data_IF_008926683956
#
_entry.id   IF_008926683956
#
_cell.length_a   1.000
_cell.length_b   1.000
_cell.length_c   1.000
_cell.angle_alpha   90.00
_cell.angle_beta   90.00
_cell.angle_gamma   90.00
#
_symmetry.space_group_name_H-M   'P 1'
#
loop_
_entity.id
_entity.type
_entity.pdbx_description
1 polymer ?
#
# COMPACT_ATOMS: atom_id res chain seq x y z
N UNK A 1 -20.50 10.74 -4.86
CA UNK A 1 -19.11 10.29 -5.36
C UNK A 1 -18.94 9.51 -4.65
N UNK A 2 -18.16 8.00 -4.54
CA UNK A 2 -17.69 7.31 -3.77
C UNK A 2 -16.53 7.54 -3.62
N UNK A 3 -16.00 7.30 -1.74
CA UNK A 3 -15.04 7.91 -0.97
C UNK A 3 -13.96 6.83 -2.10
N UNK A 4 -12.97 7.16 -1.37
CA UNK A 4 -11.35 6.78 -2.27
C UNK A 4 -10.64 5.63 -2.10
N UNK A 5 -9.78 5.80 -3.08
CA UNK A 5 -9.25 4.14 -2.78
C UNK A 5 -7.99 5.14 -3.08
N UNK A 6 -7.25 4.87 -1.45
CA UNK A 6 -5.72 4.99 -1.28
C UNK A 6 -4.90 3.79 -1.44
N UNK A 7 -4.24 4.39 -2.29
CA UNK A 7 -3.14 2.84 -2.56
C UNK A 7 -1.78 3.64 -1.98
N UNK A 8 -1.12 2.86 -1.08
CA UNK A 8 0.57 3.37 -0.41
C UNK A 8 1.16 2.46 -0.61
N UNK A 9 2.14 2.38 -1.63
CA UNK A 9 3.28 2.29 -1.67
C UNK A 9 4.29 2.61 -0.97
N UNK A 10 5.12 1.55 -0.56
CA UNK A 10 6.60 1.99 0.10
C UNK A 10 7.63 0.96 0.04
N UNK A 11 8.99 1.03 0.11
CA UNK A 11 9.68 -0.17 0.88
C UNK A 11 9.13 -0.80 2.49
N UNK A 12 9.46 -2.18 2.28
CA UNK A 12 9.47 -2.57 3.70
C UNK A 12 9.74 -2.04 4.65
N UNK A 13 9.05 -1.74 6.20
CA UNK A 13 9.72 -1.23 7.26
C UNK A 13 9.58 0.41 6.61
N UNK A 14 8.94 0.78 6.27
CA UNK A 14 8.68 2.66 6.23
C UNK A 14 7.58 3.29 6.83
N UNK A 15 6.83 1.77 7.79
CA UNK A 15 5.39 2.07 8.36
C UNK A 15 4.52 2.36 7.56
N UNK A 16 4.21 1.90 6.18
CA UNK A 16 2.80 1.91 5.63
C UNK A 16 1.58 1.24 6.45
N UNK A 17 1.69 0.01 6.98
CA UNK A 17 0.35 -0.33 8.00
C UNK A 17 0.58 0.72 9.63
N UNK A 18 1.44 0.89 9.72
CA UNK A 18 1.28 1.73 10.83
C UNK A 18 0.33 3.30 10.68
N UNK A 19 0.89 3.88 9.76
CA UNK A 19 0.55 4.95 8.97
C UNK A 19 -1.22 4.60 8.68
N UNK A 20 -1.90 3.67 7.94
CA UNK A 20 -2.67 3.42 7.71
C UNK A 20 -3.64 2.99 8.74
N UNK A 21 -3.18 2.78 9.69
CA UNK A 21 -4.28 2.47 11.06
C UNK A 21 -4.20 3.78 11.64
N UNK A 22 -3.38 4.71 11.22
CA UNK A 22 -3.27 6.03 11.94
C UNK A 22 -4.48 6.97 11.26
N UNK A 23 -4.47 6.65 9.93
CA UNK A 23 -5.86 7.13 9.00
C UNK A 23 -7.06 6.44 9.57
N UNK A 24 -7.13 5.12 9.93
CA UNK A 24 -8.43 4.76 10.25
C UNK A 24 -8.83 5.17 11.78
N UNK A 25 -8.07 5.97 12.91
CA UNK A 25 -8.14 6.22 13.98
C UNK A 25 -8.70 7.56 14.01
N UNK A 26 -8.54 8.26 12.75
CA UNK A 26 -8.52 9.74 12.49
C UNK A 26 -9.63 9.92 11.52
N UNK A 27 -9.89 8.84 10.68
CA UNK A 27 -10.98 9.21 9.26
C UNK A 27 -12.48 8.34 10.04
N UNK A 28 -13.02 8.84 9.62
CA UNK A 28 -14.46 8.29 10.15
C UNK A 28 -15.17 6.77 9.49
N UNK A 29 -14.56 6.85 8.68
CA UNK A 29 -15.11 5.01 7.87
C UNK A 29 -14.04 4.65 6.79
N UNK A 30 -12.97 4.33 7.34
CA UNK A 30 -11.85 3.57 6.85
C UNK A 30 -11.54 2.26 7.21
N UNK A 31 -11.60 1.62 5.95
CA UNK A 31 -10.97 -0.44 5.46
C UNK A 31 -10.06 0.30 5.16
N UNK A 32 -8.98 -1.15 5.77
CA UNK A 32 -7.27 -1.35 5.79
C UNK A 32 -7.28 -2.50 5.02
N UNK A 33 -6.57 -2.69 3.92
CA UNK A 33 -6.53 -4.36 3.39
C UNK A 33 -4.72 -3.69 3.56
N UNK A 34 -3.77 -4.81 3.99
CA UNK A 34 -2.52 -5.07 4.20
C UNK A 34 -1.94 -5.89 3.36
N UNK A 35 -0.99 -5.63 2.35
CA UNK A 35 -0.35 -6.51 2.28
C UNK A 35 -0.66 -7.78 2.04
N UNK A 36 0.22 -7.83 3.27
CA UNK A 36 0.13 -9.79 3.64
C UNK A 36 -1.15 -10.38 3.95
N UNK A 37 -2.61 -9.53 3.68
CA UNK A 37 -3.39 -10.16 3.93
C UNK A 37 -4.20 -10.66 2.56
N UNK A 38 -3.15 -10.53 1.75
CA UNK A 38 -3.28 -10.90 0.24
C UNK A 38 -2.09 -11.82 -0.47
N UNK A 39 -0.73 -11.54 0.37
CA UNK A 39 0.52 -12.55 0.49
C UNK A 39 0.31 -13.62 0.91
N UNK A 40 -0.10 -13.96 1.88
CA UNK A 40 0.24 -14.24 3.19
C UNK A 40 -0.36 -16.11 2.88
N UNK A 41 -1.78 -16.04 2.21
CA UNK A 41 -2.68 -17.00 1.52
C UNK A 41 -2.56 -17.55 0.65
N UNK A 42 -1.58 -17.17 -0.02
CA UNK A 42 -0.99 -17.47 -1.54
C UNK A 42 0.30 -17.83 -1.18
N UNK A 43 1.06 -17.84 -0.27
CA UNK A 43 2.35 -17.92 0.07
C UNK A 43 2.57 -19.80 0.85
N UNK A 44 1.10 -19.52 1.48
CA UNK A 44 1.29 -20.95 2.01
C UNK A 44 0.63 -22.18 1.20
N UNK A 45 0.44 -22.00 0.10
CA UNK A 45 0.00 -22.61 -0.97
C UNK A 45 1.22 -23.20 -2.13
N UNK A 46 1.53 -21.59 -2.25
CA UNK A 46 2.76 -21.69 -3.43
C UNK A 46 4.10 -20.82 -2.92
N UNK A 47 5.34 -21.68 -3.43
CA UNK A 47 6.27 -20.77 -3.17
C UNK A 47 6.47 -19.69 -4.65
N UNK A 48 7.17 -18.66 -3.82
CA UNK A 48 7.33 -17.51 -5.01
C UNK A 48 8.30 -18.20 -6.25
N UNK A 49 8.84 -18.90 -6.20
CA UNK A 49 9.18 -19.49 -7.57
C UNK A 49 8.18 -20.26 -8.24
N UNK A 50 6.87 -20.86 -7.59
CA UNK A 50 5.84 -21.35 -8.62
C UNK A 50 5.11 -20.69 -9.74
N UNK A 51 5.05 -21.15 -10.83
CA UNK A 51 4.60 -20.45 -12.09
C UNK A 51 3.28 -19.91 -11.92
N UNK A 52 2.58 -20.62 -10.85
CA UNK A 52 1.03 -20.11 -10.35
C UNK A 52 1.45 -18.99 -9.09
N UNK A 53 2.36 -19.00 -8.42
CA UNK A 53 2.19 -17.84 -7.42
C UNK A 53 1.97 -15.95 -8.07
N UNK A 54 2.29 -15.75 -9.21
CA UNK A 54 1.56 -14.84 -9.11
C UNK A 54 0.14 -14.58 -10.07
N UNK A 55 0.00 -15.82 -10.73
CA UNK A 55 -1.43 -15.79 -11.04
C UNK A 55 -2.37 -15.50 -9.71
N UNK A 56 -2.23 -16.72 -9.00
CA UNK A 56 -2.88 -16.80 -7.80
C UNK A 56 -2.89 -15.41 -6.90
N UNK A 57 -1.81 -14.74 -6.65
CA UNK A 57 -1.79 -13.42 -6.31
C UNK A 57 -2.51 -12.22 -6.40
N UNK A 58 -2.65 -12.20 -7.99
CA UNK A 58 -3.39 -11.48 -9.35
C UNK A 58 -4.80 -12.08 -8.74
N UNK A 59 -5.51 -13.38 -8.72
CA UNK A 59 -6.69 -13.64 -8.11
C UNK A 59 -7.23 -12.97 -6.60
N UNK A 60 -6.34 -13.19 -5.64
CA UNK A 60 -6.77 -13.04 -4.57
C UNK A 60 -6.70 -11.12 -4.64
N UNK A 61 -5.87 -10.47 -5.53
CA UNK A 61 -6.16 -8.76 -5.13
C UNK A 61 -7.20 -8.33 -5.74
N UNK A 62 -8.10 -9.35 -7.01
CA UNK A 62 -9.11 -9.30 -7.67
C UNK A 62 -10.52 -9.39 -6.97
N UNK A 63 -10.29 -10.62 -5.84
CA UNK A 63 -11.26 -10.59 -4.69
C UNK A 63 -11.41 -9.45 -3.72
N UNK A 64 -10.30 -9.47 -3.48
CA UNK A 64 -10.06 -8.32 -2.85
C UNK A 64 -10.45 -6.86 -3.16
N UNK A 65 -10.78 -6.15 -4.36
CA UNK A 65 -11.23 -5.40 -5.02
C UNK A 65 -13.02 -5.42 -5.29
N UNK A 66 -13.01 -7.02 -5.42
CA UNK A 66 -14.39 -7.31 -5.82
C UNK A 66 -15.29 -7.04 -4.61
N UNK A 67 -14.92 -7.50 -3.12
CA UNK A 67 -15.08 -6.70 -2.09
C UNK A 67 -15.45 -6.18 -1.11
N UNK A 68 -13.96 -4.92 -1.41
CA UNK A 68 -14.15 -3.94 -0.86
C UNK A 68 -13.92 -2.66 -1.46
N UNK A 69 -13.54 -2.98 -2.59
CA UNK A 69 -13.64 -1.48 -3.75
C UNK A 69 -14.81 -1.41 -4.61
N UNK A 70 -15.49 -2.57 -5.08
CA UNK A 70 -16.73 -2.64 -6.02
C UNK A 70 -17.92 -2.90 -5.70
N UNK A 71 -17.76 -3.37 -4.43
CA UNK A 71 -19.40 -3.58 -3.18
C UNK A 71 -19.67 -2.09 -3.19
N UNK A 72 -21.18 -2.01 -3.70
CA UNK A 72 -22.00 -1.14 -3.54
C UNK A 72 -22.25 0.00 -2.35
N UNK A 73 -21.95 -1.73 -1.17
CA UNK A 73 -21.95 -1.33 0.23
C UNK A 73 -21.43 -0.73 0.97
N UNK A 74 -19.74 -0.81 0.47
CA UNK A 74 -18.48 -0.16 0.89
C UNK A 74 -18.34 1.05 -0.26
N UNK A 75 -19.35 1.94 -0.63
CA UNK A 75 -19.25 3.12 -0.92
C UNK A 75 -18.75 4.56 -0.40
N UNK A 76 -19.73 4.62 0.56
CA UNK A 76 -19.02 5.49 1.52
C UNK A 76 -17.53 5.34 2.52
N UNK A 77 -17.27 3.99 2.59
CA UNK A 77 -15.99 3.81 2.91
C UNK A 77 -14.71 4.28 2.03
N UNK A 78 -14.05 4.90 2.93
CA UNK A 78 -12.42 5.82 2.27
C UNK A 78 -11.56 3.73 2.63
N UNK A 79 -11.41 3.15 1.34
CA UNK A 79 -10.52 1.89 0.96
C UNK A 79 -8.57 2.13 0.86
N UNK A 80 -8.33 1.85 2.37
CA UNK A 80 -6.48 1.62 2.08
C UNK A 80 -6.02 0.44 1.69
N UNK A 81 -5.00 0.50 0.92
CA UNK A 81 -4.51 -0.20 0.40
C UNK A 81 -3.17 -0.32 0.92
N UNK A 82 -2.48 -0.94 1.62
CA UNK A 82 -0.65 -0.92 1.46
C UNK A 82 -0.24 -1.72 0.83
N UNK A 83 0.88 -1.46 0.14
CA UNK A 83 1.38 -1.92 -0.90
C UNK A 83 3.04 -1.71 -1.49
N UNK A 84 4.34 -2.77 -1.96
CA UNK A 84 5.21 -2.85 -2.23
C UNK A 84 5.45 -3.37 -3.87
N UNK A 85 5.52 -1.96 -4.15
CA UNK A 85 5.67 -2.22 -5.91
C UNK A 85 6.87 -1.55 -6.61
N UNK A 86 7.67 -2.26 -7.32
CA UNK A 86 9.02 -1.75 -7.67
C UNK A 86 8.36 -1.51 -9.00
N UNK A 87 9.55 -0.46 -9.77
CA UNK A 87 9.07 0.43 -11.51
C UNK A 87 9.74 -0.76 -12.47
N UNK A 88 9.31 -1.93 -12.34
CA UNK A 88 9.57 -2.89 -12.97
C UNK A 88 7.96 -3.21 -13.88
N UNK A 89 7.98 -4.76 -14.56
CA UNK A 89 6.71 -4.69 -15.91
C UNK A 89 6.04 -5.57 -14.57
N UNK A 90 5.96 -6.50 -13.98
CA UNK A 90 5.25 -7.14 -12.92
C UNK A 90 4.84 -5.56 -11.76
N UNK A 91 5.53 -5.12 -11.27
CA UNK A 91 5.10 -3.95 -10.00
C UNK A 91 4.48 -2.64 -10.81
N UNK A 92 4.62 -2.87 -12.18
CA UNK A 92 3.54 -1.62 -12.98
C UNK A 92 2.15 -1.91 -13.07
N UNK A 93 1.80 -3.25 -13.87
CA UNK A 93 0.98 -4.18 -13.94
C UNK A 93 -0.28 -3.96 -12.82
N UNK A 94 0.53 -4.74 -11.94
CA UNK A 94 -0.03 -4.94 -10.35
C UNK A 94 -0.45 -3.07 -9.88
N UNK A 95 0.00 -2.26 -10.09
CA UNK A 95 -0.17 -0.78 -9.59
C UNK A 95 -1.50 -0.28 -10.52
N UNK A 96 -1.44 -1.08 -11.53
CA UNK A 96 -2.46 -0.39 -12.52
C UNK A 96 -3.70 -1.50 -12.02
N UNK A 97 -4.11 -2.46 -11.90
CA UNK A 97 -4.84 -3.40 -11.20
C UNK A 97 -5.66 -2.78 -10.38
N UNK A 98 -5.03 -1.36 -9.26
CA UNK A 98 -5.69 -0.68 -8.18
C UNK A 98 -6.46 0.51 -8.71
N UNK A 99 -5.83 1.26 -9.46
CA UNK A 99 -6.04 2.14 -10.16
C UNK A 99 -7.37 2.13 -11.27
N UNK A 100 -7.35 0.90 -11.76
CA UNK A 100 -8.49 0.43 -12.55
C UNK A 100 -9.66 -0.17 -12.01
N UNK A 101 -9.38 -0.99 -10.75
CA UNK A 101 -10.86 -1.14 -9.50
C UNK A 101 -10.94 -0.05 -9.43
N UNK A 102 -10.23 1.45 -9.06
CA UNK A 102 -10.70 2.61 -8.08
C UNK A 102 -11.69 3.01 -9.22
N UNK A 103 -11.39 3.28 -10.80
CA UNK A 103 -12.09 3.73 -11.84
C UNK A 103 -13.53 3.14 -12.03
N UNK A 104 -13.43 1.47 -12.36
CA UNK A 104 -14.52 0.78 -12.47
C UNK A 104 -15.70 0.76 -11.06
N UNK A 105 -15.14 1.64 -9.78
CA UNK A 105 -16.12 1.51 -8.80
C UNK A 105 -16.09 3.36 -8.84
N UNK A 106 -15.91 4.08 -10.01
CA UNK A 106 -16.45 5.52 -9.25
C UNK A 106 -15.86 6.07 -8.83
N UNK A 107 -14.61 5.48 -7.85
CA UNK A 107 -13.81 5.95 -6.62
C UNK A 107 -12.82 7.10 -7.20
N UNK A 108 -12.34 7.87 -6.74
CA UNK A 108 -10.79 8.43 -7.01
C UNK A 108 -9.55 7.84 -5.97
N UNK A 109 -9.03 7.42 -7.17
CA UNK A 109 -7.23 7.02 -6.74
C UNK A 109 -6.63 7.49 -6.78
N UNK A 110 -6.03 7.48 -5.61
CA UNK A 110 -5.24 8.23 -4.59
C UNK A 110 -3.56 7.56 -3.87
N UNK A 111 -2.52 7.57 -5.05
CA UNK A 111 -1.60 6.71 -4.53
C UNK A 111 -0.50 7.49 -3.20
N UNK A 112 -0.03 7.60 -2.91
CA UNK A 112 1.11 7.35 -1.70
C UNK A 112 2.00 7.15 -1.69
N UNK A 113 3.32 7.89 -1.74
CA UNK A 113 4.61 6.76 -2.44
C UNK A 113 5.18 7.50 -0.56
N UNK A 114 5.19 7.04 0.16
CA UNK A 114 6.30 6.73 1.59
C UNK A 114 8.05 6.38 1.47
N UNK A 115 8.96 7.59 1.85
CA UNK A 115 10.14 7.53 1.77
C UNK A 115 10.44 7.48 3.09
N UNK A 116 11.77 6.97 3.11
CA UNK A 116 12.43 7.29 4.82
C UNK A 116 13.69 7.08 4.56
N UNK A 117 14.91 7.79 5.08
CA UNK A 117 16.15 7.70 5.63
C UNK A 117 16.29 5.73 5.73
N UNK A 118 17.64 5.29 4.63
CA UNK A 118 18.01 3.90 4.20
C UNK A 118 17.93 3.49 6.41
N UNK A 119 18.76 4.43 7.42
CA UNK A 119 18.96 3.47 8.76
C UNK A 119 17.56 3.67 9.30
N UNK A 120 17.45 4.51 9.15
CA UNK A 120 15.56 4.30 9.86
C UNK A 120 14.95 3.65 8.98
N UNK A 121 14.93 3.28 8.15
CA UNK A 121 14.17 2.25 7.24
C UNK A 121 14.43 0.66 7.90
N UNK A 122 15.78 0.58 7.94
CA UNK A 122 17.02 -0.65 8.55
C UNK A 122 16.10 -0.93 10.24
N UNK A 123 16.14 0.13 10.79
CA UNK A 123 16.12 0.29 12.15
C UNK A 123 14.53 -0.91 12.20
N UNK A 124 13.67 0.27 11.49
CA UNK A 124 12.21 -0.25 11.76
C UNK A 124 11.97 -1.25 11.73
N UNK A 125 12.89 -2.09 10.21
CA UNK A 125 12.48 -3.19 9.61
C UNK A 125 12.98 -4.90 10.47
N UNK A 126 13.66 -4.16 11.53
CA UNK A 126 14.34 -5.42 12.04
C UNK A 126 13.85 -5.34 13.86
N UNK A 127 12.82 -4.03 13.72
CA UNK A 127 12.18 -4.19 15.54
C UNK A 127 12.01 -5.25 15.58
N UNK A 128 11.77 -5.86 17.68
CA UNK A 128 11.93 -7.00 17.70
C UNK A 128 9.97 -7.23 17.54
N UNK A 129 9.15 -6.37 17.71
CA UNK A 129 7.53 -6.19 17.26
C UNK A 129 7.75 -6.79 16.14
N UNK A 130 8.59 -6.87 14.62
CA UNK A 130 8.36 -7.10 13.57
C UNK A 130 8.76 -8.49 12.97
N UNK A 131 10.03 -8.97 13.89
CA UNK A 131 10.63 -10.04 14.03
C UNK A 131 10.00 -10.95 14.40
N UNK A 132 9.52 -10.92 15.43
CA UNK A 132 8.19 -11.80 16.28
C UNK A 132 6.70 -11.85 15.77
N UNK A 133 6.42 -11.04 14.75
CA UNK A 133 5.12 -10.91 13.97
C UNK A 133 5.22 -12.09 13.71
N UNK A 134 3.57 -12.40 13.35
CA UNK A 134 3.10 -13.87 12.65
C UNK A 134 3.29 -13.74 11.42
N UNK A 135 3.73 -12.77 10.46
CA UNK A 135 3.38 -12.48 9.13
C UNK A 135 4.74 -12.66 8.86
N UNK A 136 5.18 -12.67 6.88
CA UNK A 136 6.03 -12.85 6.24
C UNK A 136 6.65 -11.80 6.06
N UNK A 137 6.73 -10.85 6.67
CA UNK A 137 7.98 -9.32 6.08
C UNK A 137 8.95 -9.60 6.36
N UNK A 138 9.60 -8.89 5.36
CA UNK A 138 10.59 -8.34 5.80
C UNK A 138 11.91 -8.09 6.72
N UNK A 139 12.48 -8.53 7.50
CA UNK A 139 13.15 -8.44 8.35
C UNK A 139 14.93 -8.14 8.33
N UNK A 140 14.50 -9.11 7.02
CA UNK A 140 16.49 -8.83 6.71
C UNK A 140 17.24 -7.75 6.78
N UNK A 141 18.11 -7.29 6.66
CA UNK A 141 19.06 -5.50 6.82
C UNK A 141 19.78 -5.82 5.74
N UNK A 142 20.32 -6.89 5.17
CA UNK A 142 20.57 -6.85 4.02
C UNK A 142 20.27 -7.21 2.45
N UNK A 143 18.85 -7.77 2.94
CA UNK A 143 18.22 -8.00 1.58
C UNK A 143 17.42 -6.49 1.33
N UNK A 144 17.42 -5.94 2.62
CA UNK A 144 16.41 -4.86 2.28
C UNK A 144 17.47 -3.42 1.70
N UNK A 145 18.55 -3.30 2.02
CA UNK A 145 19.96 -2.26 1.92
C UNK A 145 19.96 -3.27 -0.09
N UNK A 146 20.04 -3.90 -0.18
CA UNK A 146 19.80 -4.63 -1.81
C UNK A 146 18.79 -4.35 -2.60
N UNK A 147 17.67 -4.38 -2.19
CA UNK A 147 16.23 -3.88 -2.59
C UNK A 147 15.84 -2.22 -2.69
N UNK A 148 16.17 -1.46 -1.86
CA UNK A 148 17.14 -0.01 -1.53
C UNK A 148 18.14 0.60 -2.36
N UNK A 149 18.83 -0.19 -3.19
CA UNK A 149 20.34 -0.14 -4.21
C UNK A 149 19.99 -0.12 -5.25
N UNK A 150 18.73 -1.62 -5.21
CA UNK A 150 18.58 -1.90 -6.96
C UNK A 150 17.17 -1.90 -7.77
N UNK A 151 16.40 -1.37 -6.66
CA UNK A 151 15.26 -1.06 -6.90
C UNK A 151 14.90 0.35 -6.65
N UNK A 152 14.01 0.83 -7.98
CA UNK A 152 12.89 2.43 -7.60
C UNK A 152 11.45 1.98 -7.09
N UNK A 153 10.72 3.01 -6.66
CA UNK A 153 9.79 2.43 -6.45
C UNK A 153 8.80 2.63 -7.79
N UNK A 154 8.04 2.09 -8.20
CA UNK A 154 7.09 2.71 -9.14
C UNK A 154 6.36 3.58 -8.81
N UNK A 155 6.22 4.82 -9.53
CA UNK A 155 5.20 5.64 -9.03
C UNK A 155 4.50 6.14 -10.23
N UNK A 156 2.99 6.84 -10.44
CA UNK A 156 2.20 7.43 -11.70
C UNK A 156 2.77 8.30 -12.46
N UNK A 157 3.56 8.14 -13.34
CA UNK A 157 3.86 9.77 -14.29
C UNK A 157 2.78 9.87 -14.51
N UNK A 158 2.68 11.45 -14.54
CA UNK A 158 1.66 12.73 -15.00
C UNK A 158 0.17 12.58 -14.48
N UNK A 159 0.20 11.99 -12.98
CA UNK A 159 -1.12 11.89 -12.13
C UNK A 159 -0.55 13.17 -11.39
N UNK A 160 -1.30 14.10 -11.66
CA UNK A 160 -2.01 15.28 -10.81
C UNK A 160 -1.85 14.54 -9.16
N UNK A 161 -2.07 13.71 -9.04
CA UNK A 161 -2.60 12.87 -7.85
C UNK A 161 -2.10 12.20 -6.85
N UNK A 162 -0.64 12.12 -7.22
CA UNK A 162 0.55 11.30 -6.61
C UNK A 162 0.76 12.56 -5.68
N UNK A 163 1.12 12.33 -4.45
CA UNK A 163 2.22 12.36 -3.58
C UNK A 163 3.39 11.80 -2.55
N UNK A 164 4.42 12.21 -2.80
CA UNK A 164 5.77 11.53 -1.84
C UNK A 164 5.64 12.36 -0.08
N UNK A 165 6.00 11.49 0.39
CA UNK A 165 5.92 11.67 1.83
C UNK A 165 7.05 11.10 2.73
N UNK A 166 8.53 12.12 3.16
CA UNK A 166 9.24 11.36 3.75
C UNK A 166 8.33 10.74 5.27
N UNK A 167 8.84 9.86 5.82
CA UNK A 167 8.22 9.42 6.95
C UNK A 167 9.59 9.49 7.88
N UNK A 168 10.62 9.54 7.69
CA UNK A 168 12.18 9.76 8.48
C UNK A 168 11.95 9.80 9.95
N UNK A 169 11.72 11.05 10.36
CA UNK A 169 11.38 11.42 12.13
C UNK A 169 10.03 12.20 11.94
N UNK A 170 9.02 11.85 11.25
CA UNK A 170 7.41 12.14 11.85
C UNK A 170 6.50 11.36 12.26
N UNK A 171 5.71 11.66 13.48
CA UNK A 171 4.54 10.83 13.47
C UNK A 171 3.41 10.08 12.71
N UNK A 172 3.58 8.96 13.02
CA UNK A 172 2.41 8.40 12.05
C UNK A 172 1.25 9.28 12.21
N UNK A 173 0.71 9.82 13.26
CA UNK A 173 -0.91 10.96 13.14
C UNK A 173 -0.86 11.90 12.27
N UNK A 174 0.64 12.33 12.13
CA UNK A 174 0.85 13.57 11.46
C UNK A 174 0.60 13.33 9.98
N UNK A 175 1.33 12.36 9.47
CA UNK A 175 1.45 11.78 8.35
C UNK A 175 -0.03 12.05 7.68
N UNK A 176 -1.25 11.25 8.36
CA UNK A 176 -2.02 10.47 8.62
C UNK A 176 -3.08 11.95 7.95
N UNK A 177 -2.95 12.38 8.64
CA UNK A 177 -3.61 14.43 8.97
C UNK A 177 -3.25 14.75 7.09
N UNK A 178 -1.50 14.54 6.80
CA UNK A 178 -1.21 14.94 5.85
C UNK A 178 -2.12 14.28 4.27
N UNK A 179 -2.14 12.81 4.39
CA UNK A 179 -3.01 12.16 3.74
C UNK A 179 -4.44 12.60 3.47
N UNK A 180 -4.72 12.76 4.64
CA UNK A 180 -6.78 12.80 4.35
C UNK A 180 -6.67 14.09 3.87
N UNK A 181 -6.16 15.47 4.58
CA UNK A 181 -6.09 16.29 4.05
C UNK A 181 -5.96 16.34 2.43
N UNK A 182 -4.81 15.78 1.91
CA UNK A 182 -4.63 15.46 0.62
C UNK A 182 -6.18 15.13 -0.32
N UNK A 183 -6.42 14.15 0.50
CA UNK A 183 -7.38 13.41 -0.20
C UNK A 183 -8.87 13.75 -0.10
N UNK A 184 -8.79 15.00 0.43
CA UNK A 184 -9.95 15.42 0.56
C UNK A 184 -10.47 16.77 -0.34
N UNK A 185 -8.50 17.24 -0.22
CA UNK A 185 -8.36 18.06 -1.73
C UNK A 185 -9.04 17.82 -2.89
N UNK A 186 -8.24 16.25 -3.22
CA UNK A 186 -8.27 15.46 -4.70
C UNK A 186 -10.17 15.37 -4.88
N UNK A 187 -10.51 15.01 -4.05
CA UNK A 187 -12.07 15.13 -3.65
C UNK A 187 -13.01 16.14 -4.19
N UNK A 188 -12.45 17.15 -4.07
CA UNK A 188 -13.43 17.88 -4.20
C UNK A 188 -13.05 19.25 -6.28
N UNK A 189 -12.19 18.33 -6.08
CA UNK A 189 -11.70 18.50 -7.70
C UNK A 189 -12.10 17.64 -9.01
N UNK A 190 -12.74 16.66 -8.27
CA UNK A 190 -13.46 15.31 -9.06
C UNK A 190 -15.03 15.49 -9.30
#
# INVERSE_FOLDING_TARGET
MAAPLIWINAFPGTGKLTIAKAIKSIGASVTIIDNHQLIDPVALRFSRDDPCYQIERKRERERAFKRHVQDPSTASETIVFTDFQTDNELGRSVAYEYQTAAIKAGRPFIPIYLECDLEVNIERATSQERVFGTTTKLTDPILLRDFRSKCRLFEFEGLSLGICIDTTNKDPSDIAKIILRYSQEVYKRE
#
